data_IF_579801125340
#
_entry.id   IF_579801125340
#
_cell.length_a   1.000
_cell.length_b   1.000
_cell.length_c   1.000
_cell.angle_alpha   90.00
_cell.angle_beta   90.00
_cell.angle_gamma   90.00
#
_symmetry.space_group_name_H-M   'P 1'
#
loop_
_entity.id
_entity.type
_entity.pdbx_description
1 polymer ?
#
# COMPACT_ATOMS: atom_id res chain seq x y z
N UNK A 1 3.30 6.19 -6.51
CA UNK A 1 2.42 6.14 -5.47
C UNK A 1 1.11 5.56 -6.70
N UNK A 2 0.38 5.15 -5.73
CA UNK A 2 -0.95 4.74 -6.72
C UNK A 2 -2.42 5.21 -5.18
N UNK A 3 -3.41 6.06 -5.96
CA UNK A 3 -4.46 6.58 -5.28
C UNK A 3 -5.70 5.30 -5.10
N UNK A 4 -6.28 5.45 -3.72
CA UNK A 4 -6.89 4.23 -3.72
C UNK A 4 -8.52 4.71 -3.59
N UNK A 5 -9.27 3.80 -4.45
CA UNK A 5 -10.89 4.24 -3.72
C UNK A 5 -11.12 3.04 -2.91
N UNK A 6 -11.45 3.83 -1.71
CA UNK A 6 -12.59 3.30 -0.68
C UNK A 6 -14.33 2.60 -0.51
N UNK A 7 -13.76 0.91 -0.71
CA UNK A 7 -14.64 0.04 -1.15
C UNK A 7 -15.60 0.28 0.24
N UNK A 8 -15.07 -0.21 1.65
CA UNK A 8 -15.86 0.02 2.36
C UNK A 8 -16.63 1.12 3.25
N UNK A 9 -17.92 1.37 3.68
CA UNK A 9 -18.02 1.92 4.23
C UNK A 9 -17.53 3.19 5.41
N UNK A 10 -16.45 1.89 6.01
CA UNK A 10 -15.82 2.86 7.08
C UNK A 10 -14.69 3.57 6.30
N UNK A 11 -14.15 3.11 4.91
CA UNK A 11 -13.28 3.40 4.69
C UNK A 11 -13.52 4.76 3.33
N UNK A 12 -14.60 4.89 2.41
CA UNK A 12 -15.22 5.53 1.40
C UNK A 12 -14.74 7.04 1.39
N UNK A 13 -13.78 7.35 2.46
CA UNK A 13 -13.12 9.12 2.18
C UNK A 13 -11.85 8.78 1.79
N UNK A 14 -11.30 7.58 1.54
CA UNK A 14 -9.75 7.40 1.16
C UNK A 14 -9.31 8.10 -0.15
N UNK A 15 -10.17 8.24 -1.13
CA UNK A 15 -9.52 8.55 -2.20
C UNK A 15 -9.53 10.27 -2.13
N UNK A 16 -10.73 10.93 -1.55
CA UNK A 16 -10.59 12.50 -1.15
C UNK A 16 -9.28 12.46 -0.29
N UNK A 17 -8.84 12.08 0.49
CA UNK A 17 -7.95 12.23 1.53
C UNK A 17 -6.26 12.09 1.19
N UNK A 18 -6.69 11.38 -0.29
CA UNK A 18 -5.38 11.23 -1.04
C UNK A 18 -4.62 9.97 -0.32
N UNK A 19 -5.51 9.07 0.54
CA UNK A 19 -4.77 7.69 0.90
C UNK A 19 -4.20 6.98 -0.41
N UNK A 20 -2.80 6.78 0.01
CA UNK A 20 -1.83 5.87 -1.32
C UNK A 20 -1.40 4.90 -0.96
N UNK A 21 -1.58 3.61 -1.63
CA UNK A 21 -0.21 3.09 -1.73
C UNK A 21 0.69 3.02 -2.24
N UNK A 22 2.11 3.28 -1.12
CA UNK A 22 3.71 3.90 -1.62
C UNK A 22 4.43 3.49 -0.70
N UNK A 23 5.69 3.49 -1.51
CA UNK A 23 6.92 3.08 -0.77
C UNK A 23 7.79 3.70 -0.16
N UNK A 24 8.29 3.75 1.11
CA UNK A 24 9.06 4.64 1.78
C UNK A 24 10.44 3.83 2.65
N UNK A 25 11.46 4.78 2.91
CA UNK A 25 12.89 4.14 2.88
C UNK A 25 13.00 3.75 4.31
N UNK A 26 11.73 3.40 4.92
CA UNK A 26 11.96 3.31 6.11
C UNK A 26 11.19 1.83 6.05
N UNK A 27 10.54 1.70 5.56
CA UNK A 27 10.19 -0.03 5.82
C UNK A 27 10.86 -0.79 4.83
N UNK A 28 11.59 -2.17 5.94
CA UNK A 28 12.45 -2.44 5.56
C UNK A 28 11.84 -3.94 4.49
N UNK A 29 12.53 -4.54 3.97
CA UNK A 29 12.31 -5.69 2.61
C UNK A 29 11.97 -6.57 3.56
N UNK A 30 12.81 -7.00 4.98
CA UNK A 30 12.30 -8.37 5.56
C UNK A 30 12.09 -7.88 6.84
N UNK A 31 11.28 -8.78 7.59
CA UNK A 31 11.03 -8.51 9.13
C UNK A 31 11.74 -8.15 10.20
N UNK A 32 11.15 -7.13 10.72
CA UNK A 32 12.16 -6.51 11.79
C UNK A 32 11.84 -7.11 13.08
N UNK A 33 10.92 -7.41 13.69
CA UNK A 33 10.13 -7.91 14.81
C UNK A 33 11.15 -8.65 15.67
N UNK A 34 11.56 -7.49 17.38
CA UNK A 34 11.10 -7.15 17.82
C UNK A 34 11.24 -5.71 17.43
N UNK A 35 11.50 -5.17 17.15
CA UNK A 35 12.03 -3.36 16.22
C UNK A 35 10.65 -2.97 15.87
N UNK A 36 10.59 -1.81 15.36
CA UNK A 36 9.73 -0.99 15.24
C UNK A 36 10.43 -0.80 13.92
N UNK A 37 9.25 -0.05 13.13
CA UNK A 37 8.87 0.42 11.57
C UNK A 37 8.54 1.85 12.06
N UNK A 38 9.10 2.65 11.15
CA UNK A 38 8.10 4.54 11.02
C UNK A 38 6.88 4.02 10.81
N UNK A 39 5.78 5.32 11.72
CA UNK A 39 4.28 5.22 11.42
C UNK A 39 4.03 5.21 10.04
N UNK A 40 3.19 4.60 9.84
CA UNK A 40 2.13 4.82 8.03
C UNK A 40 1.78 6.11 7.51
N UNK A 41 1.52 7.03 9.13
CA UNK A 41 0.51 8.04 8.62
C UNK A 41 -0.31 8.13 8.33
N UNK A 42 -1.24 6.97 8.21
CA UNK A 42 -2.62 6.31 7.51
C UNK A 42 -2.37 5.88 5.84
N UNK A 43 -0.93 5.93 5.17
CA UNK A 43 -0.83 5.35 4.04
C UNK A 43 -0.89 4.02 3.60
N UNK A 44 -0.81 2.89 3.10
CA UNK A 44 -0.49 1.67 3.11
C UNK A 44 0.79 1.56 2.50
N UNK A 45 2.13 1.52 3.65
CA UNK A 45 3.17 2.16 2.67
C UNK A 45 4.23 0.48 2.83
N UNK A 46 4.74 0.38 2.02
CA UNK A 46 5.71 -1.26 1.42
C UNK A 46 7.06 -0.48 1.24
N UNK A 47 7.93 -1.43 1.38
CA UNK A 47 9.39 -1.18 1.20
C UNK A 47 9.78 -0.90 -0.31
N UNK A 48 10.70 -0.31 -1.06
CA UNK A 48 11.07 0.28 -2.31
C UNK A 48 10.78 -0.84 -3.27
N UNK A 49 11.32 -1.89 -2.85
CA UNK A 49 11.87 -3.33 -3.86
C UNK A 49 10.21 -3.25 -3.91
N UNK A 50 9.34 -4.31 -2.57
CA UNK A 50 8.45 -4.51 -2.57
C UNK A 50 7.40 -3.64 -3.37
N UNK A 51 7.65 -2.12 -3.46
CA UNK A 51 6.71 -1.87 -4.69
C UNK A 51 6.79 -2.36 -6.22
N UNK A 52 8.40 -2.04 -6.20
CA UNK A 52 8.35 -2.33 -7.27
C UNK A 52 7.50 -3.93 -8.09
N UNK A 53 8.23 -4.93 -6.95
CA UNK A 53 7.64 -6.18 -7.76
C UNK A 53 5.50 -6.30 -7.59
N UNK A 54 5.42 -5.12 -7.22
CA UNK A 54 4.03 -5.25 -7.03
C UNK A 54 3.12 -4.99 -8.08
N UNK A 55 4.14 -3.57 -8.74
CA UNK A 55 4.46 -2.87 -10.10
C UNK A 55 4.34 -4.18 -10.98
N UNK A 56 5.73 -4.19 -11.23
CA UNK A 56 6.24 -5.51 -12.44
C UNK A 56 5.13 -6.44 -12.68
N UNK A 57 5.06 -7.04 -11.55
CA UNK A 57 4.03 -8.61 -11.83
C UNK A 57 2.53 -8.46 -11.43
N UNK A 58 1.96 -7.11 -10.80
CA UNK A 58 0.34 -7.02 -10.68
C UNK A 58 -0.40 -5.94 -11.35
N UNK A 59 0.16 -4.82 -11.31
CA UNK A 59 -0.70 -3.35 -11.21
C UNK A 59 -0.89 -3.04 -13.15
N UNK A 60 1.13 -3.19 -13.25
CA UNK A 60 1.03 -2.74 -14.47
C UNK A 60 0.68 -3.99 -15.08
N UNK A 61 0.69 -5.16 -15.13
CA UNK A 61 -0.17 -6.14 -15.97
C UNK A 61 -1.11 -6.44 -16.83
N UNK A 62 -2.26 -6.01 -15.66
CA UNK A 62 -3.89 -5.87 -16.32
C UNK A 62 -4.31 -4.73 -16.17
N UNK A 63 -5.90 -4.73 -17.30
CA UNK A 63 -6.51 -3.59 -17.59
C UNK A 63 -7.62 -3.14 -16.23
N UNK A 64 -7.88 -3.96 -15.25
CA UNK A 64 -8.59 -4.37 -14.45
C UNK A 64 -8.58 -3.42 -13.18
N UNK A 65 -9.34 -3.16 -12.84
CA UNK A 65 -9.22 -2.12 -11.23
C UNK A 65 -8.41 -3.83 -10.60
N UNK A 66 -7.52 -3.42 -9.06
CA UNK A 66 -7.26 -4.33 -8.79
C UNK A 66 -7.58 -3.77 -6.90
N UNK A 67 -8.21 -5.15 -6.73
CA UNK A 67 -8.62 -4.61 -5.23
C UNK A 67 -7.07 -5.15 -4.28
N UNK A 68 -7.19 -4.56 -3.34
CA UNK A 68 -6.28 -4.16 -2.04
C UNK A 68 -7.45 -4.86 -0.90
N UNK A 69 -7.08 -5.82 -0.63
CA UNK A 69 -7.82 -6.63 0.97
C UNK A 69 -7.09 -6.94 1.85
N UNK A 70 -7.36 -6.54 3.07
CA UNK A 70 -6.83 -6.52 4.76
C UNK A 70 -7.39 -7.71 4.65
N UNK A 71 -6.62 -8.82 5.56
CA UNK A 71 -7.32 -9.70 5.65
C UNK A 71 -7.33 -9.73 7.56
N UNK A 72 -7.72 -10.16 8.21
CA UNK A 72 -7.91 -10.32 10.31
C UNK A 72 -7.41 -11.60 9.94
#
# INVERSE_FOLDING_TARGET
AYKLYGLDTSNSNAYNRFVVLHAHSCVPDKEVYPDFICNSLGCPTVSPNFLKTLQEQYLLKTKQPVCMWIYK
#
